data_IF_041585985578
#
_entry.id   IF_041585985578
#
_cell.length_a   1.000
_cell.length_b   1.000
_cell.length_c   1.000
_cell.angle_alpha   90.00
_cell.angle_beta   90.00
_cell.angle_gamma   90.00
#
_symmetry.space_group_name_H-M   'P 1'
#
loop_
_entity.id
_entity.type
_entity.pdbx_description
1 polymer ?
#
# COMPACT_ATOMS: atom_id res chain seq x y z
N UNK A 1 21.11 2.42 13.12
CA UNK A 1 19.90 2.02 12.62
C UNK A 1 18.83 2.10 13.05
N UNK A 2 18.62 2.57 13.94
CA UNK A 2 17.04 3.33 14.98
C UNK A 2 16.77 4.46 14.22
N UNK A 3 18.03 5.15 14.60
CA UNK A 3 18.24 6.96 14.21
C UNK A 3 17.32 7.64 12.68
N UNK A 4 18.09 6.40 11.66
CA UNK A 4 17.31 6.52 10.30
C UNK A 4 15.72 6.05 9.87
N UNK A 5 15.35 5.38 10.77
CA UNK A 5 14.17 5.32 11.00
C UNK A 5 12.87 6.52 11.39
N UNK A 6 13.43 6.56 12.38
CA UNK A 6 12.86 7.85 13.30
C UNK A 6 13.14 9.50 12.27
N UNK A 7 13.99 9.20 11.43
CA UNK A 7 14.78 10.67 10.81
C UNK A 7 13.21 10.81 9.64
N UNK A 8 13.32 9.75 8.52
CA UNK A 8 12.35 9.57 7.74
C UNK A 8 10.58 9.71 8.18
N UNK A 9 10.29 9.34 9.50
CA UNK A 9 9.30 9.80 9.45
C UNK A 9 8.96 10.90 10.35
N UNK A 10 9.74 11.30 11.07
CA UNK A 10 9.55 12.84 11.07
C UNK A 10 9.37 13.91 9.73
N UNK A 11 10.28 13.46 8.97
CA UNK A 11 10.13 14.05 7.67
C UNK A 11 9.28 14.63 7.24
N UNK A 12 8.52 13.00 7.09
CA UNK A 12 6.70 12.93 6.44
C UNK A 12 5.98 13.50 7.18
N UNK A 13 6.20 13.54 8.47
CA UNK A 13 4.98 14.35 9.47
C UNK A 13 5.16 16.01 9.39
N UNK A 14 6.67 16.29 8.97
CA UNK A 14 6.86 17.42 8.97
C UNK A 14 6.22 18.18 7.71
N UNK A 15 6.40 17.16 6.39
CA UNK A 15 6.20 17.67 5.51
C UNK A 15 4.25 17.26 5.58
N UNK A 16 4.07 16.92 6.19
CA UNK A 16 1.92 16.34 6.39
C UNK A 16 1.97 15.72 5.44
N UNK A 17 3.11 14.84 4.94
CA UNK A 17 2.78 13.82 4.22
C UNK A 17 1.93 12.45 4.79
N UNK A 18 2.49 12.36 6.09
CA UNK A 18 1.94 11.35 7.61
C UNK A 18 0.73 12.22 8.52
N UNK A 19 0.04 11.82 9.17
CA UNK A 19 -0.90 12.39 10.34
C UNK A 19 -0.71 11.57 11.28
N UNK A 20 -0.61 11.72 12.61
CA UNK A 20 -0.49 10.57 13.53
C UNK A 20 -2.23 10.80 13.80
N UNK A 21 -2.72 9.72 14.04
CA UNK A 21 -4.40 9.57 14.06
C UNK A 21 -4.38 8.84 15.33
N UNK A 22 -5.71 9.37 15.88
CA UNK A 22 -6.46 8.15 16.79
C UNK A 22 -7.13 6.65 15.84
N UNK A 23 -6.45 5.89 16.11
CA UNK A 23 -7.03 4.50 15.02
C UNK A 23 -7.48 3.56 15.91
N UNK A 24 -8.81 2.93 16.31
CA UNK A 24 -9.04 2.02 16.73
C UNK A 24 -9.01 0.81 15.85
N UNK A 25 -9.17 -0.06 16.38
CA UNK A 25 -9.11 -1.64 15.67
C UNK A 25 -9.96 -1.92 15.01
N UNK A 26 -11.35 -1.59 15.05
CA UNK A 26 -12.45 -1.76 13.68
C UNK A 26 -11.79 -1.15 12.51
N UNK A 27 -10.86 -0.03 12.42
CA UNK A 27 -10.61 1.22 11.19
C UNK A 27 -9.38 -0.30 10.77
N UNK A 28 -8.23 -0.36 11.31
CA UNK A 28 -7.57 -1.84 11.31
C UNK A 28 -8.23 -2.73 10.18
N UNK A 29 -9.67 -3.69 11.29
CA UNK A 29 -9.85 -4.76 10.77
C UNK A 29 -10.64 -4.25 9.14
N UNK A 30 -10.97 -3.04 9.22
CA UNK A 30 -11.91 -2.83 7.70
C UNK A 30 -10.79 -2.69 6.87
N UNK A 31 -9.40 -2.09 7.14
CA UNK A 31 -8.41 -2.25 6.15
C UNK A 31 -8.32 -3.68 5.40
N UNK A 32 -8.15 -4.46 6.39
CA UNK A 32 -8.22 -5.99 6.50
C UNK A 32 -8.93 -6.95 5.48
N UNK A 33 -10.56 -6.46 5.39
CA UNK A 33 -11.24 -7.12 4.84
C UNK A 33 -11.30 -6.08 3.47
N UNK A 34 -10.95 -5.29 3.80
CA UNK A 34 -10.98 -4.90 2.19
C UNK A 34 -9.86 -5.61 1.44
N UNK A 35 -8.76 -5.37 2.14
CA UNK A 35 -7.55 -6.06 1.55
C UNK A 35 -8.15 -7.37 0.74
N UNK A 36 -8.46 -8.01 1.81
CA UNK A 36 -9.12 -9.68 1.35
C UNK A 36 -9.95 -9.57 0.27
N UNK A 37 -11.17 -8.81 0.02
CA UNK A 37 -11.87 -8.55 -0.58
C UNK A 37 -11.49 -7.97 -2.08
N UNK A 38 -10.73 -7.16 -2.07
CA UNK A 38 -9.71 -6.80 -3.80
C UNK A 38 -8.83 -7.99 -3.46
N UNK A 39 -8.52 -8.76 -3.02
CA UNK A 39 -7.59 -10.25 -3.48
C UNK A 39 -8.03 -10.91 -4.32
N UNK A 40 -9.37 -11.05 -4.09
CA UNK A 40 -10.26 -12.22 -4.29
C UNK A 40 -11.09 -11.52 -5.77
N UNK A 41 -11.20 -10.35 -5.84
CA UNK A 41 -11.72 -9.53 -6.82
C UNK A 41 -10.67 -9.82 -8.11
N UNK A 42 -9.28 -9.55 -7.89
CA UNK A 42 -8.09 -9.28 -8.88
C UNK A 42 -8.05 -10.79 -9.51
N UNK A 43 -8.00 -12.14 -8.34
CA UNK A 43 -7.79 -13.69 -8.78
C UNK A 43 -9.34 -13.93 -9.89
N UNK A 44 -10.35 -12.83 -9.87
CA UNK A 44 -11.69 -13.36 -10.16
C UNK A 44 -11.46 -13.00 -11.77
N UNK A 45 -10.62 -11.65 -11.42
CA UNK A 45 -10.11 -10.65 -13.08
C UNK A 45 -8.91 -11.18 -13.81
N UNK A 46 -8.71 -11.62 -12.78
CA UNK A 46 -7.43 -12.25 -13.64
C UNK A 46 -7.60 -13.89 -14.36
N UNK A 47 -8.17 -14.85 -13.71
CA UNK A 47 -9.58 -15.80 -14.66
C UNK A 47 -10.06 -15.62 -15.38
N UNK A 48 -10.39 -14.20 -15.38
CA UNK A 48 -11.75 -13.91 -16.52
C UNK A 48 -10.97 -12.96 -17.46
N UNK A 49 -9.07 -12.90 -17.78
CA UNK A 49 -8.53 -12.26 -18.94
C UNK A 49 -8.63 -10.71 -18.65
N UNK A 50 -8.89 -10.51 -17.76
CA UNK A 50 -9.50 -8.59 -16.90
C UNK A 50 -8.05 -8.14 -16.51
N UNK A 51 -7.07 -8.30 -17.33
CA UNK A 51 -5.59 -8.06 -16.84
C UNK A 51 -6.12 -6.31 -15.78
N UNK A 52 -6.20 -5.55 -16.82
CA UNK A 52 -6.20 -4.09 -16.01
C UNK A 52 -6.78 -4.59 -15.04
N UNK A 53 -7.84 -5.27 -14.80
CA UNK A 53 -8.45 -4.64 -13.41
C UNK A 53 -8.24 -5.53 -12.61
N UNK A 54 -7.35 -6.82 -12.80
CA UNK A 54 -6.38 -7.66 -12.51
C UNK A 54 -5.32 -6.64 -11.52
N UNK A 55 -4.86 -5.90 -12.24
CA UNK A 55 -3.50 -5.44 -11.73
C UNK A 55 -4.47 -4.16 -10.84
N UNK A 56 -5.41 -3.59 -11.23
CA UNK A 56 -5.49 -2.56 -10.42
C UNK A 56 -6.47 -2.87 -8.81
N UNK A 57 -7.19 -4.23 -9.09
CA UNK A 57 -7.32 -5.00 -7.52
C UNK A 57 -6.31 -5.37 -6.60
N UNK A 58 -5.37 -5.95 -7.72
CA UNK A 58 -4.10 -6.73 -6.99
C UNK A 58 -3.57 -4.94 -6.28
N UNK A 59 -3.57 -4.36 -6.54
CA UNK A 59 -2.67 -2.86 -6.09
C UNK A 59 -3.54 -2.47 -4.81
N UNK A 60 -4.90 -2.21 -4.79
CA UNK A 60 -5.42 -2.12 -3.62
C UNK A 60 -5.74 -3.00 -2.64
N UNK A 61 -5.50 -4.62 -3.04
CA UNK A 61 -5.24 -5.06 -1.87
C UNK A 61 -3.83 -4.76 -1.31
N UNK A 62 -2.97 -4.46 -2.16
CA UNK A 62 -1.72 -4.35 -1.06
C UNK A 62 -1.69 -3.08 -0.32
N UNK A 63 -2.23 -1.97 -1.47
CA UNK A 63 -2.70 -0.96 -0.35
C UNK A 63 -3.13 -1.07 0.69
N UNK A 64 -4.50 -1.89 0.81
CA UNK A 64 -5.22 -1.65 2.08
C UNK A 64 -4.36 -2.15 2.86
N UNK A 65 -3.96 -3.55 3.06
CA UNK A 65 -3.07 -4.17 3.77
C UNK A 65 -2.05 -3.16 4.30
N UNK A 66 -0.86 -2.38 3.66
CA UNK A 66 -0.15 -1.38 3.94
C UNK A 66 -0.52 -0.56 4.94
N UNK A 67 -2.13 -0.20 4.55
CA UNK A 67 -2.78 1.04 5.28
C UNK A 67 -2.75 0.32 6.82
N UNK A 68 -3.18 -1.10 7.19
CA UNK A 68 -3.31 -1.64 7.95
C UNK A 68 -2.48 -1.54 8.71
N UNK A 69 -0.98 -1.71 8.35
CA UNK A 69 0.14 -1.78 9.29
C UNK A 69 0.65 -0.31 9.45
N UNK A 70 0.03 0.41 9.06
CA UNK A 70 0.46 2.12 9.18
C UNK A 70 -0.61 2.25 9.71
N UNK A 71 -1.94 2.22 10.20
CA UNK A 71 -3.15 2.45 11.02
C UNK A 71 -2.58 1.56 12.61
N UNK A 72 -1.89 0.14 12.38
CA UNK A 72 -1.35 -0.44 13.73
C UNK A 72 -0.18 0.44 14.64
N UNK A 73 0.41 1.77 13.29
CA UNK A 73 0.99 2.48 14.21
C UNK A 73 1.00 4.31 14.25
N UNK A 74 -0.54 4.02 14.69
CA UNK A 74 -0.84 5.39 14.55
C UNK A 74 -0.58 6.29 14.13
N UNK A 75 -0.61 5.82 12.31
CA UNK A 75 -0.39 6.96 11.58
C UNK A 75 -1.19 7.16 10.47
N UNK A 76 -2.15 8.19 9.50
CA UNK A 76 -2.20 7.96 8.75
C UNK A 76 -1.60 8.47 7.42
N UNK A 77 -1.41 8.20 6.30
CA UNK A 77 -1.01 8.52 4.78
C UNK A 77 -1.90 9.80 4.22
N UNK A 78 -1.15 10.27 3.71
CA UNK A 78 -1.85 11.43 2.42
C UNK A 78 -2.08 10.86 1.17
N UNK A 79 -1.21 10.09 0.84
CA UNK A 79 -0.72 9.82 -0.46
C UNK A 79 -0.32 8.31 -0.76
N UNK A 80 -0.33 7.47 -2.13
CA UNK A 80 0.30 6.30 -2.00
C UNK A 80 1.65 6.45 -2.29
N UNK A 81 2.12 6.88 -2.12
CA UNK A 81 3.66 7.64 -2.15
C UNK A 81 3.87 7.77 -0.52
N UNK A 82 3.31 8.24 -0.51
CA UNK A 82 3.48 8.57 1.37
C UNK A 82 3.48 7.24 2.18
N UNK A 83 2.46 6.45 1.71
CA UNK A 83 2.41 4.97 2.08
C UNK A 83 3.39 4.21 2.19
N UNK A 84 3.96 3.95 0.91
CA UNK A 84 4.91 3.55 0.28
C UNK A 84 6.49 3.91 1.27
N UNK A 85 6.37 5.09 1.57
CA UNK A 85 7.77 5.51 2.02
C UNK A 85 7.41 5.14 3.60
N UNK A 86 6.49 5.77 4.40
CA UNK A 86 5.90 5.11 5.99
C UNK A 86 6.46 3.71 5.91
N UNK A 87 5.84 2.46 4.83
CA UNK A 87 6.35 1.17 4.79
C UNK A 87 7.69 0.82 5.01
N UNK A 88 8.37 0.97 4.51
CA UNK A 88 9.95 0.95 3.92
C UNK A 88 10.56 2.15 5.20
N UNK A 89 10.15 2.60 5.95
CA UNK A 89 10.84 3.38 7.11
C UNK A 89 10.23 2.63 8.61
N UNK A 90 8.68 2.14 8.61
CA UNK A 90 8.58 1.30 9.65
C UNK A 90 9.51 0.09 9.95
N UNK A 91 9.01 -0.84 8.68
CA UNK A 91 8.94 -1.91 8.77
C UNK A 91 10.20 -2.91 7.80
N UNK A 92 11.21 -2.13 7.99
CA UNK A 92 12.65 -2.98 7.55
C UNK A 92 13.06 -4.33 7.28
N UNK A 93 12.69 -4.49 8.66
CA UNK A 93 12.84 -6.28 9.33
C UNK A 93 11.86 -7.25 8.94
N UNK A 94 10.69 -6.85 9.19
CA UNK A 94 9.20 -7.28 8.56
C UNK A 94 8.87 -7.78 7.51
N UNK A 95 8.88 -6.32 6.83
CA UNK A 95 8.83 -6.96 5.36
C UNK A 95 9.52 -6.97 4.88
N UNK A 96 9.96 -8.19 3.58
CA UNK A 96 11.21 -8.04 3.05
C UNK A 96 11.40 -7.06 2.06
N UNK A 97 12.65 -6.75 1.34
CA UNK A 97 12.60 -6.09 0.75
C UNK A 97 12.32 -6.05 -0.91
N UNK A 98 12.13 -7.40 -1.59
CA UNK A 98 11.32 -7.83 -2.40
C UNK A 98 9.95 -7.17 -2.41
N UNK A 99 8.94 -7.30 -1.45
CA UNK A 99 7.82 -6.98 -1.27
C UNK A 99 7.64 -5.70 -1.31
N UNK A 100 8.56 -5.11 -0.57
CA UNK A 100 8.29 -3.14 -0.41
C UNK A 100 8.88 -2.77 -2.13
N UNK A 101 9.50 -3.49 -2.83
CA UNK A 101 9.89 -2.93 -4.32
C UNK A 101 8.60 -3.17 -5.25
N UNK A 102 8.16 -4.58 -4.91
CA UNK A 102 7.14 -4.90 -5.60
C UNK A 102 5.97 -4.25 -4.88
N UNK A 103 5.68 -3.87 -4.06
CA UNK A 103 4.56 -2.47 -3.89
C UNK A 103 4.74 -1.40 -4.50
N UNK A 104 6.09 -0.74 -5.11
CA UNK A 104 6.43 0.72 -6.01
C UNK A 104 6.01 0.20 -7.26
N UNK A 105 6.43 -0.95 -7.55
CA UNK A 105 6.21 -1.31 -9.19
C UNK A 105 4.61 -1.23 -9.66
N UNK A 106 3.58 -2.33 -8.21
CA UNK A 106 2.65 -2.40 -8.70
C UNK A 106 1.71 -1.08 -8.43
N UNK A 107 1.94 -0.29 -7.73
CA UNK A 107 1.93 1.34 -7.34
C UNK A 107 1.88 2.02 -9.05
N UNK A 108 2.68 2.37 -9.48
CA UNK A 108 3.27 2.36 -10.91
C UNK A 108 2.47 1.64 -11.93
N UNK A 109 2.13 0.21 -11.84
CA UNK A 109 1.41 -0.17 -12.71
C UNK A 109 -0.02 0.01 -13.05
N UNK A 110 -0.48 0.37 -11.72
CA UNK A 110 -1.95 0.85 -11.36
C UNK A 110 -2.14 1.79 -11.61
N UNK A 111 -1.00 2.98 -11.41
CA UNK A 111 -1.33 4.54 -12.22
C UNK A 111 -1.43 4.27 -13.85
N UNK A 112 -0.43 3.18 -14.45
CA UNK A 112 -0.98 3.33 -16.29
C UNK A 112 -1.86 2.75 -16.64
N UNK A 113 -2.41 1.51 -15.69
CA UNK A 113 -3.75 0.91 -15.70
C UNK A 113 -5.10 1.86 -15.79
N UNK A 114 -4.72 2.56 -14.56
CA UNK A 114 -5.97 3.57 -14.47
C UNK A 114 -5.67 5.10 -15.35
N UNK A 115 -4.52 5.49 -15.76
CA UNK A 115 -4.88 6.50 -16.65
C UNK A 115 -4.31 6.45 -18.08
N UNK A 116 -2.93 5.80 -18.35
CA UNK A 116 -2.40 5.70 -19.52
C UNK A 116 -3.00 4.79 -20.28
N UNK A 117 -4.19 3.90 -20.35
CA UNK A 117 -4.42 2.69 -20.98
C UNK A 117 -3.76 1.50 -21.27
N UNK A 118 -2.54 1.21 -21.03
CA UNK A 118 -1.49 0.33 -21.00
C UNK A 118 -1.53 -0.32 -19.70
N UNK A 119 -1.81 -1.90 -19.99
CA UNK A 119 -1.57 -2.79 -19.12
C UNK A 119 -0.78 -4.21 -20.26
N UNK A 120 -0.28 -4.74 -19.55
CA UNK A 120 0.55 -6.23 -19.73
C UNK A 120 -0.05 -7.19 -19.82
N UNK A 121 -0.30 -8.22 -20.46
CA UNK A 121 -0.86 -9.73 -20.20
C UNK A 121 0.37 -10.67 -19.67
N UNK A 122 1.21 -10.12 -20.13
CA UNK A 122 2.17 -10.44 -19.05
C UNK A 122 3.36 -9.72 -18.12
#
# INVERSE_FOLDING_TARGET
MGSRVNSEIQRLLNERKLMRAQISREMISKELTAAEADLADAQDSLQSNKFKWATIQGYYSMFHSARALLYSKGFREKSHFALFLALRALFPKEIEASLIRQFEECMSLRQEADYGLTFSET
#
